data_IF_073567437896
#
_entry.id   IF_073567437896
#
_cell.length_a   1.000
_cell.length_b   1.000
_cell.length_c   1.000
_cell.angle_alpha   90.00
_cell.angle_beta   90.00
_cell.angle_gamma   90.00
#
_symmetry.space_group_name_H-M   'P 1'
#
loop_
_entity.id
_entity.type
_entity.pdbx_description
1 polymer ?
#
# COMPACT_ATOMS: atom_id res chain seq x y z
N UNK A 1 19.29 4.22 -27.67
CA UNK A 1 17.90 5.02 -27.73
C UNK A 1 17.65 5.71 -27.11
N UNK A 2 17.04 6.95 -27.10
CA UNK A 2 16.36 7.88 -26.23
C UNK A 2 14.90 7.83 -25.87
N UNK A 3 14.77 7.34 -24.36
CA UNK A 3 13.34 7.38 -24.29
C UNK A 3 12.62 8.74 -24.10
N UNK A 4 11.20 8.78 -24.14
CA UNK A 4 10.69 10.09 -23.30
C UNK A 4 10.59 10.04 -22.11
N UNK A 5 10.38 8.68 -21.40
CA UNK A 5 10.68 8.57 -19.83
C UNK A 5 11.20 7.45 -19.65
N UNK A 6 12.19 7.32 -18.57
CA UNK A 6 12.78 6.35 -17.78
C UNK A 6 12.56 6.14 -16.37
N UNK A 7 11.76 5.06 -16.17
CA UNK A 7 11.09 4.84 -14.78
C UNK A 7 12.03 3.79 -14.18
N UNK A 8 12.50 4.02 -12.93
CA UNK A 8 13.42 3.21 -12.16
C UNK A 8 12.35 3.11 -10.99
N UNK A 9 12.39 1.33 -10.97
CA UNK A 9 11.46 0.66 -9.77
C UNK A 9 10.56 0.22 -10.49
N UNK A 10 10.00 -1.61 -10.90
CA UNK A 10 8.54 -1.70 -11.42
C UNK A 10 7.32 -1.92 -9.68
N UNK A 11 7.46 -1.41 -8.88
CA UNK A 11 6.26 -1.17 -8.05
C UNK A 11 5.28 -0.70 -9.04
N UNK A 12 4.02 -0.97 -8.27
CA UNK A 12 2.61 -0.23 -8.62
C UNK A 12 3.22 1.21 -9.33
N UNK A 13 3.45 2.05 -8.32
CA UNK A 13 4.00 3.27 -8.62
C UNK A 13 4.48 3.45 -10.02
N UNK A 14 5.73 2.75 -10.16
CA UNK A 14 6.30 2.59 -11.34
C UNK A 14 5.64 2.38 -12.69
N UNK A 15 4.99 1.13 -12.27
CA UNK A 15 4.17 0.62 -13.34
C UNK A 15 2.85 1.54 -14.14
N UNK A 16 2.09 1.96 -13.13
CA UNK A 16 1.26 2.94 -12.87
C UNK A 16 1.02 4.18 -14.22
N UNK A 17 2.81 4.69 -13.54
CA UNK A 17 3.71 6.00 -14.22
C UNK A 17 3.51 5.63 -16.13
N UNK A 18 3.81 4.32 -15.99
CA UNK A 18 4.50 3.78 -17.37
C UNK A 18 3.56 3.28 -17.93
N UNK A 19 2.77 3.06 -17.49
CA UNK A 19 1.07 2.55 -18.35
C UNK A 19 0.85 3.64 -18.87
N UNK A 20 0.09 4.51 -17.85
CA UNK A 20 -0.28 5.83 -18.49
C UNK A 20 0.40 6.79 -19.02
N UNK A 21 1.98 7.14 -19.04
CA UNK A 21 2.72 7.37 -19.94
C UNK A 21 2.20 6.95 -21.47
N UNK A 22 2.40 5.29 -21.76
CA UNK A 22 2.79 4.60 -22.69
C UNK A 22 1.60 5.12 -23.19
N UNK A 23 0.09 4.99 -22.59
CA UNK A 23 -1.12 4.94 -23.16
C UNK A 23 -1.36 6.32 -23.10
N UNK A 24 -0.71 7.35 -23.43
CA UNK A 24 -0.83 8.78 -23.58
C UNK A 24 0.25 8.97 -24.72
N UNK A 25 0.93 7.75 -25.58
CA UNK A 25 1.98 7.66 -26.53
C UNK A 25 3.48 7.73 -26.16
N UNK A 26 3.99 7.91 -24.91
CA UNK A 26 4.87 7.96 -24.83
C UNK A 26 6.15 6.66 -24.50
N UNK A 27 7.43 7.27 -25.77
CA UNK A 27 8.60 5.94 -25.20
C UNK A 27 8.85 5.79 -23.71
N UNK A 28 8.45 4.63 -23.48
CA UNK A 28 8.75 4.18 -21.66
C UNK A 28 9.41 3.15 -21.78
N UNK A 29 10.42 3.53 -20.71
CA UNK A 29 11.54 2.49 -20.38
C UNK A 29 11.12 2.26 -18.56
N UNK A 30 11.06 1.02 -18.50
CA UNK A 30 11.28 0.37 -16.29
C UNK A 30 11.82 -0.41 -16.82
N UNK A 31 12.83 0.61 -15.28
CA UNK A 31 14.17 -0.43 -15.33
C UNK A 31 13.89 -0.74 -13.78
N UNK A 32 13.83 -2.48 -13.79
CA UNK A 32 13.71 -3.19 -12.38
C UNK A 32 15.12 -4.23 -12.04
N UNK A 33 15.58 -3.65 -10.71
CA UNK A 33 16.54 -4.46 -10.39
C UNK A 33 16.65 -6.22 -10.03
N UNK A 34 15.32 -6.36 -9.77
CA UNK A 34 14.79 -7.73 -9.50
C UNK A 34 14.86 -8.44 -10.87
N UNK A 35 15.04 -9.69 -10.88
CA UNK A 35 14.21 -10.68 -11.62
C UNK A 35 12.93 -11.10 -12.65
N UNK A 36 11.84 -10.76 -11.46
CA UNK A 36 10.57 -10.16 -11.37
C UNK A 36 10.05 -9.49 -11.23
N UNK A 37 9.41 -8.32 -11.75
CA UNK A 37 8.88 -6.89 -11.77
C UNK A 37 7.52 -6.61 -10.29
N UNK A 38 7.15 -5.79 -9.53
CA UNK A 38 5.83 -5.78 -9.14
C UNK A 38 5.91 -5.48 -7.42
N UNK A 39 7.11 -5.20 -7.19
CA UNK A 39 7.80 -4.45 -5.83
C UNK A 39 6.92 -5.32 -5.08
N UNK A 40 6.00 -4.67 -4.17
CA UNK A 40 5.01 -5.19 -2.87
C UNK A 40 4.01 -6.20 -3.20
N UNK A 41 3.78 -5.70 -5.01
CA UNK A 41 2.52 -6.61 -5.37
C UNK A 41 3.32 -7.93 -6.24
N UNK A 42 4.66 -8.12 -6.15
CA UNK A 42 5.21 -9.29 -6.11
C UNK A 42 4.04 -11.05 -5.67
N UNK A 43 4.09 -11.74 -6.49
CA UNK A 43 3.92 -13.15 -5.72
C UNK A 43 5.20 -14.40 -5.57
N UNK A 44 5.17 -15.38 -4.54
CA UNK A 44 6.18 -15.97 -5.49
C UNK A 44 5.62 -17.68 -5.14
N UNK A 45 6.67 -18.49 -5.24
CA UNK A 45 5.89 -19.67 -5.31
C UNK A 45 6.92 -20.69 -3.96
N UNK A 46 6.37 -21.55 -3.28
CA UNK A 46 6.86 -22.69 -2.35
C UNK A 46 5.95 -23.96 -2.63
N UNK A 47 7.04 -25.04 -2.87
CA UNK A 47 5.80 -26.23 -2.91
C UNK A 47 4.44 -26.48 -3.35
N UNK A 48 4.53 -26.04 -4.77
CA UNK A 48 3.17 -25.72 -5.41
C UNK A 48 2.15 -24.78 -4.82
N UNK A 49 2.66 -24.00 -3.70
CA UNK A 49 1.81 -22.93 -3.31
C UNK A 49 2.34 -21.53 -3.95
N UNK A 50 1.50 -20.86 -4.29
CA UNK A 50 1.47 -19.72 -4.34
C UNK A 50 0.82 -18.71 -3.31
N UNK A 51 1.86 -17.58 -2.66
CA UNK A 51 2.00 -16.67 -2.01
C UNK A 51 1.74 -14.80 -2.58
N UNK A 52 0.91 -14.38 -1.79
CA UNK A 52 1.58 -12.82 -2.12
C UNK A 52 2.29 -12.17 -1.24
N UNK A 53 2.57 -11.26 -1.66
CA UNK A 53 3.70 -10.00 -0.72
C UNK A 53 2.73 -9.25 0.20
N UNK A 54 2.25 -8.08 -0.53
CA UNK A 54 1.90 -7.13 0.18
C UNK A 54 0.47 -6.52 -0.08
N UNK A 55 -0.14 -7.77 -1.15
CA UNK A 55 -1.92 -7.23 -1.59
C UNK A 55 -2.76 -8.41 -0.67
N UNK A 56 -3.74 -7.85 -0.02
CA UNK A 56 -4.69 -8.73 0.85
C UNK A 56 -5.94 -8.61 0.30
N UNK A 57 -6.47 -7.14 0.05
CA UNK A 57 -7.81 -6.33 -0.34
C UNK A 57 -7.68 -5.22 -0.81
N UNK A 58 -8.56 -4.44 -1.75
CA UNK A 58 -8.88 -2.81 -2.03
C UNK A 58 -9.77 -2.29 -1.55
N UNK A 59 -9.90 -1.35 -1.62
CA UNK A 59 -11.11 -0.53 -1.45
C UNK A 59 -11.76 0.04 -2.78
N UNK A 60 -13.12 0.24 -2.72
CA UNK A 60 -13.75 1.38 -3.20
C UNK A 60 -13.56 1.14 -5.18
N UNK A 61 -13.95 -0.04 -5.65
CA UNK A 61 -14.15 -0.39 -6.96
C UNK A 61 -15.51 -0.21 -7.25
N UNK A 62 -16.50 0.40 -7.12
CA UNK A 62 -17.91 0.52 -7.55
C UNK A 62 -18.11 1.99 -8.10
N UNK A 63 -18.48 1.87 -9.52
CA UNK A 63 -18.85 3.84 -9.82
C UNK A 63 -18.88 4.39 -9.08
N UNK A 64 -18.10 5.69 -9.14
CA UNK A 64 -18.11 6.49 -8.09
C UNK A 64 -17.44 6.56 -6.94
N UNK A 65 -16.77 5.36 -6.86
CA UNK A 65 -15.87 5.10 -5.35
C UNK A 65 -13.90 5.57 -5.94
N UNK A 66 -13.67 5.60 -4.44
CA UNK A 66 -12.40 6.23 -5.15
C UNK A 66 -11.20 5.48 -5.73
N UNK A 67 -10.98 4.17 -5.80
CA UNK A 67 -10.00 3.36 -6.88
C UNK A 67 -10.39 3.46 -8.26
N UNK A 68 -12.29 3.56 -8.48
CA UNK A 68 -13.14 2.89 -10.03
C UNK A 68 -12.10 3.72 -10.78
N UNK A 69 -12.04 4.79 -10.76
CA UNK A 69 -11.89 5.61 -12.35
C UNK A 69 -10.23 5.29 -12.51
N UNK A 70 -9.56 5.17 -11.80
CA UNK A 70 -7.89 5.14 -11.75
C UNK A 70 -7.78 3.86 -12.11
N UNK A 71 -8.41 2.80 -11.42
CA UNK A 71 -8.74 1.42 -11.70
C UNK A 71 -9.27 1.36 -13.41
N UNK A 72 -10.36 1.62 -13.60
CA UNK A 72 -10.80 1.87 -15.43
C UNK A 72 -9.86 2.43 -15.97
N UNK A 73 -9.08 3.50 -15.47
CA UNK A 73 -7.71 4.37 -16.54
C UNK A 73 -6.57 2.92 -16.73
N UNK A 74 -6.53 2.57 -15.68
CA UNK A 74 -5.20 1.35 -15.50
C UNK A 74 -5.53 -0.23 -16.57
N UNK A 75 -7.42 -0.17 -17.17
CA UNK A 75 -7.72 -1.49 -17.12
C UNK A 75 -7.77 -2.24 -16.46
N UNK A 76 -7.47 -2.06 -14.74
CA UNK A 76 -7.39 -3.16 -14.21
C UNK A 76 -9.15 -3.53 -13.71
N UNK A 77 -10.19 -3.18 -13.56
CA UNK A 77 -11.05 -3.31 -13.34
C UNK A 77 -11.73 -4.65 -13.92
N UNK A 78 -11.15 -4.82 -14.96
CA UNK A 78 -11.00 -6.52 -15.99
C UNK A 78 -10.54 -7.60 -14.87
N UNK A 79 -10.31 -7.21 -13.80
CA UNK A 79 -9.47 -9.07 -13.33
C UNK A 79 -10.33 -9.07 -12.44
N UNK A 80 -10.37 -10.64 -12.02
CA UNK A 80 -11.09 -10.97 -11.30
C UNK A 80 -11.21 -10.49 -9.98
N UNK A 81 -12.38 -9.69 -9.95
CA UNK A 81 -12.30 -9.08 -8.51
C UNK A 81 -13.32 -9.33 -7.33
N UNK A 82 -13.32 -9.65 -6.44
CA UNK A 82 -14.21 -10.68 -5.70
C UNK A 82 -14.47 -9.88 -4.14
N UNK A 83 -15.93 -9.20 -4.18
CA UNK A 83 -16.52 -8.43 -3.30
C UNK A 83 -16.30 -9.07 -1.76
N UNK A 84 -15.86 -8.37 -0.79
CA UNK A 84 -15.90 -9.06 0.85
C UNK A 84 -17.18 -8.75 1.27
N UNK A 85 -17.55 -9.65 2.51
CA UNK A 85 -18.61 -9.46 2.99
C UNK A 85 -19.55 -7.90 3.38
N UNK A 86 -20.82 -7.81 2.82
CA UNK A 86 -20.99 -6.38 3.46
C UNK A 86 -21.21 -5.93 4.74
N UNK A 87 -21.49 -7.04 5.17
CA UNK A 87 -22.46 -6.66 6.49
C UNK A 87 -20.94 -6.61 7.55
N UNK A 88 -20.05 -7.51 7.22
CA UNK A 88 -18.67 -7.60 7.42
C UNK A 88 -17.42 -7.44 7.11
N UNK A 89 -16.53 -6.59 6.68
CA UNK A 89 -15.58 -6.79 5.91
C UNK A 89 -14.44 -7.28 6.40
N UNK A 90 -14.39 -6.42 7.44
CA UNK A 90 -13.12 -6.45 8.68
C UNK A 90 -14.20 -6.95 9.97
N UNK A 91 -13.85 -7.79 10.80
CA UNK A 91 -14.01 -8.18 11.73
C UNK A 91 -13.08 -7.55 12.71
N UNK A 92 -13.47 -6.77 13.81
CA UNK A 92 -12.44 -6.11 14.70
C UNK A 92 -12.39 -7.19 16.41
N UNK A 93 -11.44 -7.69 16.34
CA UNK A 93 -11.94 -8.40 18.02
C UNK A 93 -10.66 -8.06 18.65
N UNK A 94 -11.01 -7.54 19.87
CA UNK A 94 -10.78 -6.75 21.35
C UNK A 94 -10.75 -7.17 22.31
N UNK A 95 -9.82 -7.89 23.12
CA UNK A 95 -10.02 -8.63 24.06
C UNK A 95 -10.83 -9.63 24.15
N UNK A 96 -11.22 -10.41 23.23
CA UNK A 96 -12.16 -11.47 23.30
C UNK A 96 -13.58 -11.03 22.79
N UNK A 97 -14.02 -9.87 22.44
CA UNK A 97 -15.07 -9.11 22.02
C UNK A 97 -14.78 -8.29 19.85
N UNK A 98 -16.43 -8.50 19.63
CA UNK A 98 -16.13 -8.68 18.33
C UNK A 98 -17.14 -7.75 17.55
N UNK A 99 -16.50 -7.12 16.86
CA UNK A 99 -17.16 -5.63 16.38
C UNK A 99 -17.01 -6.15 14.88
N UNK A 100 -18.05 -5.09 13.76
CA UNK A 100 -18.09 -5.57 12.21
C UNK A 100 -18.06 -4.24 11.80
N UNK A 101 -16.90 -4.46 10.99
CA UNK A 101 -16.94 -3.04 9.96
C UNK A 101 -17.91 -3.11 8.67
N UNK A 102 -19.09 -2.81 8.49
CA UNK A 102 -19.80 -2.68 7.05
C UNK A 102 -19.27 -2.08 5.94
N UNK A 103 -19.72 -2.03 4.59
CA UNK A 103 -19.92 -1.70 3.74
C UNK A 103 -20.34 -0.61 3.80
N UNK A 104 -20.28 0.72 2.73
CA UNK A 104 -21.53 1.28 2.66
C UNK A 104 -21.46 2.53 3.60
N UNK A 105 -21.48 3.69 3.46
CA UNK A 105 -21.53 4.80 4.50
C UNK A 105 -22.22 4.75 5.65
N UNK A 106 -24.08 4.73 5.56
CA UNK A 106 -25.69 4.69 6.13
C UNK A 106 -24.94 2.91 6.74
N UNK A 107 -24.80 2.15 6.11
CA UNK A 107 -24.71 0.68 6.55
C UNK A 107 -23.75 0.70 7.91
N UNK A 108 -22.82 1.47 7.42
CA UNK A 108 -21.19 1.10 8.39
C UNK A 108 -21.86 2.01 9.59
N UNK A 109 -22.60 3.18 9.78
CA UNK A 109 -23.39 3.77 10.79
C UNK A 109 -24.04 2.94 11.40
N UNK A 110 -24.73 2.37 11.11
CA UNK A 110 -26.47 1.53 11.60
C UNK A 110 -25.67 0.17 12.04
N UNK A 111 -24.43 -0.12 11.33
CA UNK A 111 -24.05 -2.00 11.97
C UNK A 111 -23.22 -1.44 13.56
N UNK A 112 -22.49 -0.44 13.15
CA UNK A 112 -21.70 0.11 14.64
C UNK A 112 -22.90 0.66 15.51
N UNK A 113 -23.77 1.79 14.99
CA UNK A 113 -24.44 2.07 16.02
C UNK A 113 -25.59 1.18 16.85
N UNK A 114 -25.67 -0.17 16.65
CA UNK A 114 -26.22 -1.50 17.11
C UNK A 114 -25.69 -1.54 18.44
N UNK A 115 -24.22 -1.44 18.20
CA UNK A 115 -23.53 -2.08 20.04
C UNK A 115 -22.91 -0.35 20.37
N UNK A 116 -23.00 0.93 19.83
CA UNK A 116 -22.59 2.07 20.53
C UNK A 116 -23.86 3.24 20.24
N UNK A 117 -24.53 3.04 20.30
CA UNK A 117 -26.10 3.29 20.49
C UNK A 117 -26.11 5.35 20.72
N UNK A 118 -25.11 5.29 21.66
CA UNK A 118 -24.85 6.78 22.20
C UNK A 118 -24.23 7.42 21.30
N UNK A 119 -23.40 6.81 20.10
CA UNK A 119 -22.41 7.38 19.61
C UNK A 119 -22.72 7.34 17.91
N UNK A 120 -23.79 7.19 18.13
CA UNK A 120 -24.69 7.12 16.58
C UNK A 120 -24.64 8.41 15.70
N UNK A 121 -24.71 9.74 16.32
CA UNK A 121 -24.06 11.09 15.69
C UNK A 121 -22.75 11.08 15.62
N UNK A 122 -22.05 10.58 16.66
CA UNK A 122 -20.36 11.20 16.56
C UNK A 122 -19.86 10.06 15.33
N UNK A 123 -20.77 9.11 15.21
CA UNK A 123 -20.51 8.24 13.54
C UNK A 123 -20.69 8.62 12.33
N UNK A 124 -21.53 9.51 12.63
CA UNK A 124 -22.70 10.14 11.02
C UNK A 124 -21.40 11.37 11.09
N UNK A 125 -21.31 12.31 11.84
CA UNK A 125 -20.17 12.86 11.99
C UNK A 125 -18.47 12.59 11.48
N UNK A 126 -18.21 11.47 11.79
CA UNK A 126 -16.97 10.74 11.44
C UNK A 126 -16.90 10.43 9.85
N UNK A 127 -18.42 9.76 9.63
CA UNK A 127 -18.65 9.87 8.04
C UNK A 127 -18.69 11.17 7.15
N UNK A 128 -19.27 11.88 7.61
CA UNK A 128 -19.62 12.93 6.88
C UNK A 128 -17.98 13.35 6.78
N UNK A 129 -17.14 13.22 7.67
CA UNK A 129 -15.50 13.83 7.53
C UNK A 129 -15.11 12.80 6.09
N UNK A 130 -15.41 11.62 6.06
CA UNK A 130 -14.67 10.82 5.36
C UNK A 130 -15.14 11.14 3.88
N UNK A 131 -16.54 11.33 3.67
CA UNK A 131 -17.60 11.89 2.65
C UNK A 131 -17.00 13.20 2.13
N UNK A 132 -16.27 14.34 3.02
CA UNK A 132 -16.13 15.65 2.79
C UNK A 132 -14.87 15.73 1.81
N UNK A 133 -14.13 16.82 1.82
CA UNK A 133 -12.91 17.42 1.20
C UNK A 133 -11.74 16.97 2.21
N UNK A 134 -10.20 16.38 1.75
CA UNK A 134 -9.21 16.15 2.12
C UNK A 134 -9.47 16.47 3.26
N UNK A 135 -8.60 16.29 4.92
CA UNK A 135 -8.62 17.06 5.93
C UNK A 135 -7.22 17.85 5.99
N UNK A 136 -7.27 18.80 6.71
CA UNK A 136 -6.11 19.28 6.44
C UNK A 136 -4.96 18.36 6.99
N UNK A 137 -3.77 18.10 6.35
CA UNK A 137 -2.64 16.93 6.98
C UNK A 137 -1.84 17.43 8.15
N UNK A 138 -2.05 18.81 8.50
CA UNK A 138 -1.56 19.20 10.26
C UNK A 138 -2.49 18.48 11.51
N UNK A 139 -3.91 18.49 10.83
CA UNK A 139 -5.03 17.74 12.00
C UNK A 139 -4.02 16.46 12.36
N UNK A 140 -4.14 16.26 13.62
CA UNK A 140 -3.94 15.08 14.30
C UNK A 140 -5.18 14.06 14.52
N UNK A 141 -4.90 12.55 13.76
CA UNK A 141 -5.93 11.94 14.00
C UNK A 141 -6.88 11.09 14.94
N UNK A 142 -5.72 11.13 16.20
CA UNK A 142 -5.99 10.57 17.39
C UNK A 142 -6.96 11.79 17.98
N UNK A 143 -6.25 13.00 18.06
CA UNK A 143 -6.89 13.98 18.78
C UNK A 143 -8.25 14.41 18.26
N UNK A 144 -8.19 14.35 17.13
CA UNK A 144 -9.23 14.42 16.32
C UNK A 144 -10.66 13.35 17.21
N UNK A 145 -9.88 12.00 16.75
CA UNK A 145 -10.78 10.87 17.11
C UNK A 145 -11.43 11.32 18.79
N UNK A 146 -10.39 11.44 19.52
CA UNK A 146 -10.82 11.80 21.13
C UNK A 146 -11.68 12.93 21.15
N UNK A 147 -11.72 14.00 20.58
CA UNK A 147 -12.79 14.97 20.43
C UNK A 147 -14.05 14.47 19.69
N UNK A 148 -14.37 13.81 19.36
CA UNK A 148 -15.82 13.33 18.41
C UNK A 148 -16.09 12.46 19.45
N UNK A 149 -15.47 11.65 19.76
CA UNK A 149 -15.72 9.84 20.39
C UNK A 149 -15.81 9.98 21.70
N UNK A 150 -16.73 9.38 22.26
CA UNK A 150 -16.44 9.51 23.94
C UNK A 150 -16.19 8.16 24.72
N UNK A 151 -16.33 6.76 23.92
CA UNK A 151 -16.31 6.09 23.74
C UNK A 151 -14.50 5.23 23.25
N UNK A 152 -13.94 5.20 24.06
CA UNK A 152 -12.60 4.76 23.76
C UNK A 152 -12.65 3.64 22.53
N UNK A 153 -13.31 2.36 23.50
CA UNK A 153 -13.54 1.24 22.48
C UNK A 153 -13.83 1.27 21.10
N UNK A 154 -14.99 2.41 21.15
CA UNK A 154 -15.46 2.63 19.44
C UNK A 154 -14.01 3.31 18.95
N UNK A 155 -13.14 3.85 19.75
CA UNK A 155 -12.02 4.65 18.86
C UNK A 155 -10.95 3.61 18.36
N UNK A 156 -10.99 2.44 19.39
CA UNK A 156 -9.81 1.45 18.94
C UNK A 156 -10.69 0.24 17.99
N UNK A 157 -11.80 0.44 18.07
CA UNK A 157 -12.73 -0.69 16.55
C UNK A 157 -12.66 0.52 15.23
N UNK A 158 -12.92 1.65 15.39
CA UNK A 158 -12.95 1.83 13.83
C UNK A 158 -11.36 2.34 13.21
N UNK A 159 -10.76 2.21 14.60
CA UNK A 159 -8.93 2.26 14.06
C UNK A 159 -8.22 0.53 13.84
N UNK A 160 -9.34 -0.14 14.25
CA UNK A 160 -8.98 -1.62 14.33
C UNK A 160 -8.36 -2.36 13.07
N UNK A 161 -9.07 -1.83 11.81
CA UNK A 161 -8.71 -2.48 10.89
C UNK A 161 -7.22 -0.93 9.60
N UNK A 162 -6.91 -0.75 10.39
CA UNK A 162 -5.31 0.14 10.56
C UNK A 162 -4.55 -0.58 10.55
N UNK A 163 -4.00 -1.81 10.67
CA UNK A 163 -2.51 -2.73 10.25
C UNK A 163 -2.24 -2.18 8.66
N UNK A 164 -3.02 -0.96 8.26
CA UNK A 164 -2.97 -0.77 6.85
C UNK A 164 -2.21 0.89 6.67
N UNK A 165 -2.03 1.15 7.93
CA UNK A 165 -1.32 2.47 8.07
C UNK A 165 -0.34 2.14 9.84
N UNK A 166 0.73 2.69 10.53
CA UNK A 166 0.99 2.73 11.49
C UNK A 166 0.04 3.98 11.95
N UNK A 167 -0.84 2.84 13.34
CA UNK A 167 -1.18 4.22 14.39
C UNK A 167 0.11 4.95 15.09
N UNK A 168 0.35 6.06 15.23
CA UNK A 168 0.89 6.91 15.98
C UNK A 168 0.10 7.98 16.71
N UNK A 169 -0.31 8.21 17.43
CA UNK A 169 -0.69 9.50 18.59
C UNK A 169 -0.14 10.13 18.07
N UNK A 170 1.07 10.71 18.17
CA UNK A 170 1.59 11.91 18.42
C UNK A 170 1.47 12.61 16.94
N UNK A 171 1.67 11.66 16.05
CA UNK A 171 2.10 12.19 14.51
C UNK A 171 0.76 11.65 13.22
N UNK A 172 0.44 10.82 13.35
CA UNK A 172 -0.67 10.66 12.51
C UNK A 172 -1.63 11.42 12.18
N UNK A 173 -0.67 12.23 10.29
CA UNK A 173 -2.24 12.81 9.99
C UNK A 173 -3.90 11.95 9.46
N UNK A 174 -4.53 13.37 10.16
CA UNK A 174 -6.07 12.55 10.37
C UNK A 174 -6.33 12.25 8.70
N UNK A 175 -5.59 13.04 7.68
CA UNK A 175 -5.92 12.98 6.33
C UNK A 175 -4.94 11.55 6.36
N UNK A 176 -3.77 11.33 6.35
CA UNK A 176 -3.77 9.31 5.89
C UNK A 176 -4.32 8.19 6.80
N UNK A 177 -5.26 8.85 7.95
CA UNK A 177 -6.62 7.83 8.61
C UNK A 177 -7.27 7.88 7.56
N UNK A 178 -7.66 8.79 7.33
CA UNK A 178 -8.93 8.81 6.75
C UNK A 178 -8.91 8.21 5.06
N UNK A 179 -7.82 8.34 5.03
CA UNK A 179 -7.70 7.46 3.50
C UNK A 179 -7.46 6.25 3.84
N UNK A 180 -6.96 5.87 4.55
CA UNK A 180 -6.80 4.65 5.11
C UNK A 180 -8.22 3.45 5.78
N UNK A 181 -9.55 4.59 5.53
CA UNK A 181 -10.45 3.97 5.65
C UNK A 181 -11.37 4.25 5.01
N UNK A 182 -12.03 5.19 4.02
CA UNK A 182 -12.33 5.92 3.61
C UNK A 182 -13.14 4.78 2.17
N UNK A 183 -11.87 4.39 1.15
CA UNK A 183 -12.55 3.73 0.52
C UNK A 183 -12.64 2.07 0.75
N UNK A 184 -12.47 1.39 1.59
CA UNK A 184 -12.98 0.24 2.63
C UNK A 184 -14.09 -0.02 2.80
N UNK A 185 -14.66 1.24 3.37
CA UNK A 185 -16.04 1.82 3.68
C UNK A 185 -17.01 1.47 2.94
N UNK A 186 -16.19 2.67 1.75
CA UNK A 186 -17.07 2.38 0.53
C UNK A 186 -17.60 1.09 -0.34
N UNK A 187 -16.26 0.63 -0.16
CA UNK A 187 -16.68 -1.34 -0.76
C UNK A 187 -15.17 -1.73 -0.80
N UNK A 188 -15.11 -3.51 -0.37
CA UNK A 188 -14.12 -3.41 -0.01
C UNK A 188 -13.82 -5.23 -1.27
N UNK A 189 -12.62 -5.49 -1.95
CA UNK A 189 -12.26 -6.44 -2.46
C UNK A 189 -11.41 -7.19 -2.77
N UNK A 190 -11.38 -8.48 -2.93
CA UNK A 190 -10.08 -9.22 -3.20
C UNK A 190 -10.05 -9.67 -4.38
N UNK A 191 -8.72 -10.01 -4.92
CA UNK A 191 -8.59 -11.00 -6.39
C UNK A 191 -9.00 -11.78 -5.84
N UNK A 192 -9.04 -12.93 -6.95
CA UNK A 192 -9.49 -13.95 -7.33
C UNK A 192 -8.11 -14.52 -7.73
N UNK A 193 -7.11 -14.88 -7.14
CA UNK A 193 -5.67 -15.46 -7.34
C UNK A 193 -4.62 -14.87 -6.89
N UNK A 194 -3.81 -14.10 -7.30
CA UNK A 194 -2.70 -13.74 -6.59
C UNK A 194 -2.13 -12.28 -7.05
N UNK A 195 -1.75 -11.27 -6.75
CA UNK A 195 -1.34 -9.97 -6.58
C UNK A 195 -0.34 -10.20 -7.88
N UNK A 196 0.28 -11.20 -9.01
CA UNK A 196 0.93 -10.87 -9.93
C UNK A 196 -0.12 -10.62 -11.05
N UNK A 197 -1.42 -10.82 -10.83
CA UNK A 197 -2.48 -10.52 -11.92
C UNK A 197 -2.20 -9.22 -12.34
N UNK A 198 -2.16 -8.09 -11.37
CA UNK A 198 -2.50 -7.12 -11.60
C UNK A 198 -0.61 -6.48 -12.31
N UNK A 199 0.21 -7.11 -12.01
CA UNK A 199 1.67 -7.00 -12.46
C UNK A 199 1.94 -7.15 -13.86
N UNK A 200 1.04 -8.31 -14.38
CA UNK A 200 1.37 -8.90 -15.77
C UNK A 200 0.66 -8.18 -16.63
N UNK A 201 -0.93 -7.78 -15.61
CA UNK A 201 -2.10 -6.84 -16.72
C UNK A 201 -1.02 -5.67 -16.86
N UNK A 202 -0.55 -4.62 -16.08
CA UNK A 202 0.00 -3.23 -16.74
C UNK A 202 1.40 -4.05 -17.56
N UNK A 203 2.42 -4.68 -16.96
CA UNK A 203 3.19 -5.18 -17.74
C UNK A 203 3.03 -5.50 -19.10
N UNK A 204 1.92 -6.48 -19.53
CA UNK A 204 1.72 -6.84 -21.08
C UNK A 204 0.96 -5.54 -22.05
N UNK A 205 0.22 -4.71 -20.89
CA UNK A 205 -0.50 -3.38 -21.59
C UNK A 205 0.81 -2.27 -21.72
N UNK A 206 1.94 -2.37 -21.11
CA UNK A 206 2.71 -1.54 -21.44
C UNK A 206 3.67 -1.82 -22.50
N UNK A 207 4.02 -3.30 -22.68
CA UNK A 207 4.33 -3.81 -23.70
C UNK A 207 3.74 -3.54 -24.98
N UNK A 208 2.85 -4.03 -24.94
CA UNK A 208 1.55 -3.51 -25.99
C UNK A 208 1.32 -2.15 -26.44
N UNK A 209 1.75 -1.13 -25.77
CA UNK A 209 1.58 0.22 -26.61
C UNK A 209 2.77 0.44 -26.61
N UNK A 210 4.04 0.15 -26.61
CA UNK A 210 5.17 -0.07 -27.25
C UNK A 210 6.28 0.30 -25.90
N UNK A 211 6.00 0.17 -24.91
CA UNK A 211 6.88 0.49 -23.54
C UNK A 211 7.70 -1.09 -23.25
N UNK A 212 9.29 -0.73 -22.82
CA UNK A 212 9.68 -1.63 -22.48
C UNK A 212 9.76 -1.81 -20.47
N UNK A 213 10.04 -3.09 -20.25
CA UNK A 213 10.34 -3.68 -18.78
C UNK A 213 11.31 -4.46 -18.70
N UNK A 214 12.46 -4.03 -18.18
CA UNK A 214 13.77 -4.93 -18.08
C UNK A 214 13.73 -4.64 -16.92
N UNK A 215 14.12 -6.66 -16.62
CA UNK A 215 14.55 -6.82 -14.99
C UNK A 215 15.81 -7.33 -15.13
N UNK A 216 16.60 -7.35 -13.69
CA UNK A 216 17.58 -7.24 -13.37
C UNK A 216 18.47 -6.37 -14.29
N UNK A 217 18.20 -5.17 -14.24
CA UNK A 217 18.45 -4.25 -14.53
C UNK A 217 18.43 -2.89 -13.41
N UNK A 218 19.57 -3.23 -12.37
CA UNK A 218 19.48 -2.29 -11.13
C UNK A 218 20.34 -1.12 -11.67
N UNK A 219 19.62 -0.10 -11.60
CA UNK A 219 20.37 1.56 -11.18
C UNK A 219 21.10 1.46 -10.50
N UNK A 220 22.65 1.93 -11.04
CA UNK A 220 23.21 2.55 -9.41
C UNK A 220 23.97 3.93 -9.48
N UNK A 221 23.47 4.29 -10.91
CA UNK A 221 24.01 6.01 -11.09
C UNK A 221 22.93 7.17 -11.82
N UNK A 222 22.61 8.02 -11.61
CA UNK A 222 21.51 8.64 -12.08
C UNK A 222 22.69 10.05 -12.57
N UNK A 223 22.77 9.92 -13.80
CA UNK A 223 24.21 11.12 -14.71
C UNK A 223 23.25 12.38 -14.82
N UNK A 224 23.98 13.39 -13.80
CA UNK A 224 23.07 14.95 -13.66
C UNK A 224 24.36 15.45 -14.61
N UNK A 225 23.52 16.39 -15.57
CA UNK A 225 24.13 17.84 -15.78
C UNK A 225 23.68 18.66 -16.32
N UNK A 226 24.12 20.22 -15.97
CA UNK A 226 23.34 21.16 -15.66
C UNK A 226 21.88 21.47 -15.03
N UNK A 227 21.50 20.69 -14.16
CA UNK A 227 20.30 20.55 -13.11
C UNK A 227 18.96 19.69 -13.78
N UNK A 228 19.74 18.62 -15.02
CA UNK A 228 18.77 17.61 -15.21
C UNK A 228 19.43 16.13 -15.61
N UNK A 229 18.43 14.72 -15.52
CA UNK A 229 19.52 13.82 -15.32
C UNK A 229 19.17 13.72 -17.07
N UNK A 230 19.94 13.29 -17.55
CA UNK A 230 20.50 12.76 -18.70
C UNK A 230 20.45 11.32 -19.62
N UNK A 231 21.21 10.20 -18.05
CA UNK A 231 21.18 9.21 -18.40
C UNK A 231 20.76 8.33 -16.84
N UNK A 232 20.29 6.91 -17.12
CA UNK A 232 20.44 5.92 -15.97
C UNK A 232 21.43 5.17 -16.03
N UNK A 233 22.66 4.88 -15.52
CA UNK A 233 23.90 3.68 -15.59
C UNK A 233 23.67 2.39 -14.98
N UNK A 234 23.09 1.53 -15.41
CA UNK A 234 23.21 -0.08 -14.66
C UNK A 234 24.17 -0.60 -14.12
N UNK A 235 24.37 -1.77 -13.32
CA UNK A 235 25.09 -2.01 -12.62
C UNK A 235 25.69 -3.04 -14.02
N UNK A 236 24.81 -3.43 -14.46
CA UNK A 236 25.49 -4.85 -16.02
C UNK A 236 26.73 -3.33 -17.01
N UNK A 237 26.77 -2.14 -16.98
CA UNK A 237 27.13 -1.59 -17.23
C UNK A 237 26.56 -0.50 -18.64
N UNK A 238 24.79 -1.07 -19.05
CA UNK A 238 24.18 -0.29 -19.68
C UNK A 238 23.73 0.90 -19.33
N UNK A 239 23.29 1.94 -20.18
CA UNK A 239 23.07 3.06 -19.97
C UNK A 239 22.28 3.37 -20.86
N UNK A 240 20.88 4.36 -20.56
CA UNK A 240 19.99 4.25 -20.76
C UNK A 240 19.31 5.94 -20.49
N UNK A 241 19.18 6.79 -21.34
CA UNK A 241 18.91 7.82 -21.84
C UNK A 241 17.39 8.16 -22.04
N UNK A 242 17.16 9.57 -20.95
CA UNK A 242 15.94 10.02 -21.39
C UNK A 242 15.39 11.51 -21.09
N UNK A 243 14.30 11.87 -21.26
CA UNK A 243 14.02 12.78 -21.34
C UNK A 243 13.45 13.66 -19.97
N UNK A 244 12.94 12.43 -19.85
CA UNK A 244 12.02 12.95 -17.81
C UNK A 244 12.78 11.18 -17.10
N UNK A 245 13.00 11.43 -16.09
CA UNK A 245 13.13 9.88 -15.16
C UNK A 245 12.33 10.38 -13.99
N UNK A 246 11.31 9.25 -13.86
CA UNK A 246 10.43 8.74 -12.64
C UNK A 246 11.33 7.95 -11.56
N UNK A 247 11.18 7.80 -10.36
CA UNK A 247 11.91 7.05 -9.65
C UNK A 247 11.02 6.43 -8.69
N UNK A 248 10.55 5.18 -8.24
CA UNK A 248 9.52 4.48 -7.41
C UNK A 248 10.22 4.12 -6.40
N UNK A 249 11.34 3.67 -6.56
CA UNK A 249 12.21 3.44 -5.65
C UNK A 249 12.39 4.86 -3.76
N UNK A 250 12.49 3.88 -2.65
CA UNK A 250 12.81 4.79 -1.60
C UNK A 250 13.40 6.83 -2.38
N UNK A 251 13.06 7.56 -2.10
CA UNK A 251 13.60 8.72 -1.90
C UNK A 251 15.13 9.03 -1.62
N UNK A 252 15.56 8.34 0.14
CA UNK A 252 16.98 8.22 0.01
C UNK A 252 18.03 7.80 -0.46
N UNK A 253 17.45 6.53 -1.18
CA UNK A 253 18.23 5.50 -2.48
C UNK A 253 18.06 6.61 -3.91
N UNK A 254 17.12 7.09 -3.99
CA UNK A 254 17.07 7.80 -5.31
C UNK A 254 18.06 8.90 -5.43
N UNK A 255 18.36 9.81 -4.20
CA UNK A 255 19.16 10.64 -4.09
C UNK A 255 20.67 10.27 -3.88
N UNK A 256 21.02 8.81 -3.66
CA UNK A 256 22.09 7.98 -3.18
C UNK A 256 22.65 7.81 -4.47
N UNK A 257 21.73 7.63 -5.74
CA UNK A 257 21.82 7.12 -7.12
C UNK A 257 22.17 8.61 -7.33
N UNK A 258 22.05 9.69 -6.89
CA UNK A 258 23.08 10.89 -7.92
C UNK A 258 23.98 11.34 -7.01
N UNK A 259 25.05 10.62 -7.17
CA UNK A 259 26.46 10.87 -7.15
C UNK A 259 26.99 12.63 -7.20
N UNK A 260 27.00 13.27 -7.99
CA UNK A 260 27.21 14.27 -8.08
C UNK A 260 25.81 15.87 -8.58
N UNK A 261 26.16 16.39 -7.97
CA UNK A 261 24.70 17.57 -7.77
C UNK A 261 25.27 18.74 -7.77
N UNK A 262 24.63 19.88 -8.21
CA UNK A 262 25.02 21.42 -7.78
C UNK A 262 23.33 21.81 -7.34
N UNK A 263 22.46 20.99 -7.69
CA UNK A 263 21.16 21.56 -7.09
C UNK A 263 20.59 20.54 -6.17
N UNK A 264 21.08 19.43 -6.04
CA UNK A 264 20.97 18.65 -4.60
C UNK A 264 21.84 19.09 -3.80
N UNK A 265 21.28 19.83 -2.99
CA UNK A 265 22.19 20.57 -1.78
C UNK A 265 22.04 19.47 -0.69
N UNK A 266 23.45 19.22 0.13
CA UNK A 266 23.32 18.36 1.24
C UNK A 266 22.61 18.76 2.31
N UNK A 267 21.86 19.74 2.67
CA UNK A 267 20.91 19.91 3.57
C UNK A 267 19.58 19.17 3.03
N UNK A 268 19.01 19.31 1.72
CA UNK A 268 17.97 18.51 1.39
C UNK A 268 18.46 16.63 1.65
N UNK A 269 19.36 16.32 1.26
CA UNK A 269 19.76 14.76 1.45
C UNK A 269 19.85 14.87 3.67
N UNK A 270 20.20 15.77 4.33
CA UNK A 270 20.54 14.96 5.47
C UNK A 270 18.95 15.57 5.57
N UNK A 271 17.96 16.48 5.43
CA UNK A 271 16.47 16.33 5.46
C UNK A 271 15.95 14.57 5.32
N UNK A 272 15.90 14.29 4.61
CA UNK A 272 15.66 13.18 3.62
C UNK A 272 16.06 11.81 4.56
N UNK A 273 17.48 11.68 4.93
CA UNK A 273 18.14 11.01 5.53
C UNK A 273 17.47 11.03 6.94
N UNK A 274 16.63 11.95 7.88
CA UNK A 274 16.08 12.24 9.00
C UNK A 274 14.85 11.91 9.35
N UNK A 275 14.33 11.31 8.13
CA UNK A 275 12.66 10.83 7.81
C UNK A 275 12.71 9.23 8.46
N UNK A 276 12.20 8.87 9.65
CA UNK A 276 11.18 8.47 9.96
C UNK A 276 10.36 7.18 9.08
N UNK A 277 10.87 5.63 8.82
CA UNK A 277 9.98 4.41 8.45
C UNK A 277 9.21 4.20 9.19
N UNK A 278 7.97 3.76 8.65
CA UNK A 278 6.92 3.28 9.37
C UNK A 278 7.49 1.42 9.66
N UNK A 279 6.65 1.07 11.02
CA UNK A 279 7.26 -0.45 10.82
C UNK A 279 7.34 -1.60 10.06
N UNK A 280 8.30 -2.61 9.94
CA UNK A 280 8.32 -3.40 9.20
C UNK A 280 7.08 -4.40 9.56
N UNK A 281 6.50 -5.14 8.54
CA UNK A 281 5.72 -6.58 8.88
C UNK A 281 6.05 -8.20 8.75
N UNK A 282 5.85 -8.82 9.62
CA UNK A 282 6.01 -10.27 9.60
C UNK A 282 4.43 -10.79 9.23
N UNK A 283 5.07 -11.51 7.79
CA UNK A 283 4.32 -11.78 7.22
C UNK A 283 4.56 -13.99 7.67
N UNK A 284 3.02 -14.82 7.96
CA UNK A 284 2.93 -15.70 8.61
C UNK A 284 2.48 -16.34 7.34
N UNK A 285 2.89 -16.58 5.98
CA UNK A 285 1.75 -17.76 5.49
C UNK A 285 1.82 -18.92 5.43
N UNK A 286 0.44 -19.35 5.77
CA UNK A 286 0.00 -20.84 6.38
C UNK A 286 -0.57 -21.53 5.36
N UNK A 287 -0.33 -23.20 5.17
CA UNK A 287 -0.85 -24.10 3.78
C UNK A 287 -1.71 -24.52 5.43
N UNK A 288 -3.25 -25.31 4.61
CA UNK A 288 -3.63 -25.75 5.54
C UNK A 288 -3.95 -27.39 5.32
N UNK A 289 -4.61 -27.80 6.14
CA UNK A 289 -4.81 -29.08 5.51
C UNK A 289 -6.44 -28.90 4.72
N UNK A 290 -6.32 -29.89 4.29
CA UNK A 290 -7.79 -30.02 3.02
C UNK A 290 -8.85 -30.10 3.79
N UNK A 291 -10.27 -29.38 3.66
CA UNK A 291 -11.04 -29.28 4.67
C UNK A 291 -11.13 -29.06 6.23
N UNK A 292 -10.12 -28.71 6.39
CA UNK A 292 -10.13 -28.08 8.08
C UNK A 292 -10.40 -27.00 8.31
N UNK A 293 -10.54 -25.56 7.48
CA UNK A 293 -10.96 -24.67 7.97
C UNK A 293 -11.75 -23.89 6.59
N UNK A 294 -13.27 -23.59 6.76
CA UNK A 294 -14.33 -23.07 6.04
C UNK A 294 -14.03 -21.54 5.35
N UNK A 295 -14.00 -21.77 4.08
CA UNK A 295 -13.24 -20.02 3.51
C UNK A 295 -14.04 -19.05 4.62
N UNK A 296 -13.67 -18.56 4.94
CA UNK A 296 -14.24 -16.65 5.44
C UNK A 296 -14.14 -15.73 4.36
N UNK A 297 -14.78 -14.73 3.98
CA UNK A 297 -14.94 -13.78 2.92
C UNK A 297 -15.07 -12.73 4.01
N UNK A 298 -14.05 -12.37 4.67
CA UNK A 298 -13.80 -11.28 5.36
C UNK A 298 -12.11 -11.25 5.98
N UNK A 299 -11.80 -10.32 6.57
CA UNK A 299 -10.59 -9.97 6.95
C UNK A 299 -10.67 -10.37 8.84
N UNK A 300 -10.04 -10.84 9.70
CA UNK A 300 -10.31 -10.41 10.91
C UNK A 300 -8.99 -9.85 11.41
N UNK A 301 -9.27 -9.28 12.59
CA UNK A 301 -8.34 -8.15 13.10
C UNK A 301 -8.18 -8.78 14.81
N UNK A 302 -7.16 -9.08 15.53
CA UNK A 302 -6.95 -9.45 16.52
C UNK A 302 -6.23 -8.88 17.30
N UNK A 303 -6.91 -8.19 18.55
CA UNK A 303 -5.85 -7.07 19.34
C UNK A 303 -5.75 -7.66 20.81
N UNK A 304 -5.25 -7.74 21.12
CA UNK A 304 -5.25 -7.92 22.84
C UNK A 304 -4.18 -7.38 24.15
N UNK A 305 -4.22 -6.86 25.12
CA UNK A 305 -3.51 -6.43 26.10
C UNK A 305 -3.18 -5.10 25.85
N UNK A 306 -4.39 -4.35 25.50
CA UNK A 306 -4.14 -2.68 25.47
C UNK A 306 -5.31 -2.00 24.57
N UNK A 307 -5.06 -0.55 23.92
CA UNK A 307 -5.59 0.09 22.81
C UNK A 307 -4.61 -0.54 21.74
N UNK A 308 -5.29 -0.54 20.36
CA UNK A 308 -5.18 -0.50 19.33
C UNK A 308 -4.06 0.48 18.68
N UNK A 309 -4.16 1.67 19.45
CA UNK A 309 -2.89 2.70 19.28
C UNK A 309 -1.61 2.67 19.97
N UNK A 310 -1.68 1.52 21.22
CA UNK A 310 -0.07 1.31 21.75
C UNK A 310 0.32 0.40 20.75
N UNK A 311 1.65 0.37 20.84
CA UNK A 311 3.22 -0.05 20.51
C UNK A 311 2.84 -1.71 20.68
N UNK A 312 2.68 -1.92 22.24
CA UNK A 312 3.12 -2.88 23.11
C UNK A 312 2.01 -4.21 22.82
N UNK A 313 0.69 -3.41 22.36
CA UNK A 313 -0.62 -4.30 22.43
C UNK A 313 -0.34 -5.01 21.12
N UNK A 314 -0.30 -6.42 21.66
CA UNK A 314 -0.07 -7.86 20.54
C UNK A 314 -1.83 -7.78 19.41
N UNK A 315 -1.29 -7.32 18.38
CA UNK A 315 -1.95 -7.76 16.76
C UNK A 315 -1.76 -8.66 16.06
N UNK A 316 -2.87 -8.90 15.23
CA UNK A 316 -2.85 -9.97 13.82
C UNK A 316 -4.23 -9.36 13.08
N UNK A 317 -3.58 -9.50 11.78
CA UNK A 317 -5.01 -9.70 10.74
C UNK A 317 -4.08 -11.00 10.16
N UNK A 318 -5.91 -11.95 9.88
CA UNK A 318 -5.87 -12.57 9.26
C UNK A 318 -6.79 -12.62 7.85
N UNK A 319 -6.20 -12.80 7.24
CA UNK A 319 -6.75 -12.97 5.69
C UNK A 319 -6.69 -14.11 4.73
N UNK A 320 -7.99 -15.07 4.36
CA UNK A 320 -7.89 -16.29 3.63
C UNK A 320 -8.21 -15.59 1.97
N UNK A 321 -7.47 -16.66 1.62
CA UNK A 321 -7.08 -15.98 -0.31
C UNK A 321 -8.97 -16.87 -0.80
N UNK A 322 -9.17 -16.22 -1.90
CA UNK A 322 -10.55 -16.92 -2.68
C UNK A 322 -10.09 -18.28 -3.20
N UNK A 323 -10.98 -19.04 -2.66
CA UNK A 323 -10.58 -20.61 -3.63
C UNK A 323 -10.76 -20.44 -5.21
N UNK A 324 -9.76 -20.87 -5.49
CA UNK A 324 -9.58 -20.79 -7.15
C UNK A 324 -10.45 -21.50 -8.24
N UNK A 325 -10.93 -22.87 -6.94
CA UNK A 325 -11.25 -24.23 -7.83
C UNK A 325 -13.03 -23.98 -7.34
N UNK A 326 -13.60 -22.64 -6.41
CA UNK A 326 -14.74 -22.38 -5.61
C UNK A 326 -14.81 -23.70 -4.58
N UNK A 327 -13.53 -24.25 -3.96
CA UNK A 327 -13.87 -24.54 -2.76
C UNK A 327 -13.98 -24.27 -1.89
N UNK A 328 -15.45 -24.74 -0.33
CA UNK A 328 -15.82 -23.98 0.68
C UNK A 328 -14.70 -23.49 1.78
N UNK A 329 -13.18 -24.19 1.41
CA UNK A 329 -12.48 -24.64 2.07
C UNK A 329 -11.25 -23.81 1.68
N UNK A 330 -10.85 -22.99 2.72
CA UNK A 330 -9.65 -22.33 2.68
C UNK A 330 -8.02 -23.54 2.49
N UNK A 331 -7.50 -23.22 1.40
CA UNK A 331 -5.79 -23.68 1.50
C UNK A 331 -4.96 -23.23 2.19
N UNK A 332 -4.71 -21.60 1.87
CA UNK A 332 -4.15 -20.48 2.52
C UNK A 332 -4.75 -19.77 3.53
N UNK A 333 -4.11 -19.41 4.61
CA UNK A 333 -4.07 -18.16 5.74
C UNK A 333 -2.91 -17.58 5.90
N UNK A 334 -3.38 -16.31 5.34
CA UNK A 334 -2.04 -15.41 5.95
C UNK A 334 -2.37 -15.01 7.36
N UNK A 335 -1.15 -14.64 8.13
CA UNK A 335 -0.90 -13.87 9.31
C UNK A 335 -0.27 -12.41 9.34
N UNK A 336 -0.82 -11.58 9.24
CA UNK A 336 -0.22 -10.50 9.38
C UNK A 336 0.46 -9.70 10.72
N UNK A 337 1.63 -9.02 10.86
CA UNK A 337 1.73 -8.84 12.59
C UNK A 337 2.90 -7.58 12.16
N UNK A 338 2.91 -6.38 12.71
CA UNK A 338 4.29 -5.34 13.02
C UNK A 338 4.97 -6.39 14.30
N UNK A 339 4.14 -7.13 15.05
CA UNK A 339 5.06 -7.26 16.24
C UNK A 339 5.95 -8.83 16.20
N UNK A 340 7.11 -8.52 16.68
CA UNK A 340 8.16 -9.84 16.50
C UNK A 340 7.57 -11.04 17.25
N UNK A 341 6.69 -11.09 17.78
CA UNK A 341 6.27 -12.08 18.87
C UNK A 341 5.72 -13.14 17.54
N UNK A 342 5.23 -14.29 17.65
CA UNK A 342 4.67 -15.06 17.10
C UNK A 342 2.95 -14.97 17.19
N UNK A 343 2.18 -14.73 16.34
CA UNK A 343 0.94 -14.37 16.02
C UNK A 343 -0.17 -15.61 16.11
N UNK A 344 0.51 -16.58 16.26
CA UNK A 344 -0.43 -18.16 16.24
C UNK A 344 -1.46 -18.52 17.19
N UNK A 345 -1.28 -18.23 18.89
CA UNK A 345 -1.64 -18.15 19.56
C UNK A 345 -2.81 -17.15 19.47
N UNK A 346 -2.64 -15.63 19.50
CA UNK A 346 -3.30 -14.60 18.99
C UNK A 346 -4.98 -14.80 18.02
N UNK A 347 -4.43 -15.15 17.04
CA UNK A 347 -4.83 -15.84 15.67
C UNK A 347 -5.88 -17.10 16.20
N UNK A 348 -5.34 -18.19 16.99
CA UNK A 348 -6.17 -19.63 17.47
C UNK A 348 -7.18 -18.93 18.41
N UNK A 349 -7.53 -17.70 19.01
CA UNK A 349 -8.43 -16.97 19.57
C UNK A 349 -9.42 -16.75 18.61
N UNK A 350 -9.79 -16.61 17.29
CA UNK A 350 -10.87 -16.48 16.46
C UNK A 350 -11.04 -17.60 15.57
N UNK A 351 -9.61 -18.71 15.98
CA UNK A 351 -9.87 -19.70 14.69
C UNK A 351 -9.18 -20.65 15.37
N UNK A 352 -10.46 -21.49 16.31
CA UNK A 352 -10.08 -22.31 17.24
C UNK A 352 -9.36 -23.75 16.55
N UNK A 353 -8.13 -24.00 17.02
CA UNK A 353 -7.69 -25.55 16.57
C UNK A 353 -6.74 -25.26 15.69
N UNK A 354 -6.60 -24.05 15.15
CA UNK A 354 -5.60 -23.22 13.99
C UNK A 354 -4.41 -24.32 13.65
N UNK A 355 -3.43 -24.10 14.74
CA UNK A 355 -2.08 -24.46 14.66
C UNK A 355 -2.39 -26.43 14.57
N UNK A 356 -3.32 -27.10 14.92
CA UNK A 356 -3.94 -28.12 14.30
C UNK A 356 -3.99 -29.00 12.76
N UNK A 357 -4.30 -27.19 12.12
CA UNK A 357 -4.91 -27.25 10.79
C UNK A 357 -3.62 -26.83 10.20
N UNK A 358 -2.56 -26.52 10.24
CA UNK A 358 -1.37 -25.92 9.63
C UNK A 358 -0.39 -27.13 9.39
N UNK A 359 -0.45 -27.16 7.63
CA UNK A 359 0.72 -28.30 7.35
C UNK A 359 2.02 -27.89 7.19
N UNK A 360 2.41 -26.49 6.83
CA UNK A 360 3.33 -25.74 6.58
C UNK A 360 3.09 -24.76 6.65
N UNK A 361 3.86 -23.73 7.15
CA UNK A 361 4.69 -22.07 7.58
C UNK A 361 5.82 -21.92 6.20
N UNK A 362 4.77 -20.65 6.29
CA UNK A 362 6.20 -19.60 5.43
C UNK A 362 6.37 -18.21 6.09
N UNK A 363 7.97 -17.66 6.55
CA UNK A 363 7.83 -16.52 7.34
C UNK A 363 8.44 -15.42 6.29
N UNK A 364 8.18 -14.24 6.53
CA UNK A 364 8.31 -13.16 5.73
C UNK A 364 8.80 -11.98 6.80
N UNK A 365 9.56 -11.31 7.16
CA UNK A 365 10.23 -10.25 8.24
C UNK A 365 10.78 -9.27 7.27
N UNK A 366 10.85 -8.31 8.10
CA UNK A 366 11.29 -6.52 7.61
C UNK A 366 12.66 -6.78 6.88
N UNK A 367 13.33 -8.14 7.24
CA UNK A 367 14.54 -7.78 6.60
C UNK A 367 14.26 -8.69 5.57
N UNK A 368 13.50 -10.05 5.15
CA UNK A 368 12.71 -10.57 4.01
C UNK A 368 12.17 -9.00 3.22
N UNK A 369 11.86 -8.31 3.36
CA UNK A 369 10.95 -6.68 2.64
C UNK A 369 12.26 -6.13 2.39
N UNK A 370 13.62 -5.90 3.54
CA UNK A 370 14.39 -4.99 3.35
C UNK A 370 15.57 -5.54 1.83
N UNK A 371 15.47 -6.92 2.10
CA UNK A 371 16.16 -7.98 1.07
C UNK A 371 15.56 -7.44 -0.70
N UNK A 372 14.53 -7.56 -0.91
CA UNK A 372 13.68 -7.89 -2.13
C UNK A 372 13.34 -6.54 -2.33
N UNK A 373 12.72 -5.49 -1.50
CA UNK A 373 11.80 -4.01 -1.67
C UNK A 373 13.26 -2.86 -1.72
N UNK A 374 14.33 -3.89 -1.24
CA UNK A 374 15.40 -2.27 -0.56
C UNK A 374 14.91 -0.88 0.13
N UNK A 375 13.55 -1.60 0.75
CA UNK A 375 13.21 -0.22 1.75
C UNK A 375 14.18 -0.43 3.08
N UNK A 376 14.41 0.58 3.21
CA UNK A 376 14.97 0.91 4.52
C UNK A 376 14.13 0.46 5.73
N UNK A 377 15.14 -0.34 6.59
CA UNK A 377 14.10 -0.91 8.30
C UNK A 377 13.00 -2.29 7.37
N UNK A 378 12.45 -2.46 6.48
CA UNK A 378 12.10 -3.69 5.67
C UNK A 378 10.61 -2.82 5.97
N UNK A 379 10.09 -1.34 6.37
CA UNK A 379 9.05 -0.38 6.36
C UNK A 379 7.90 -1.19 5.37
N UNK A 380 6.82 -1.39 6.14
CA UNK A 380 5.86 -2.17 4.83
C UNK A 380 5.00 -0.50 4.10
N UNK A 381 5.18 0.42 5.02
CA UNK A 381 4.60 1.51 4.16
C UNK A 381 5.35 3.03 3.76
N UNK A 382 6.71 2.66 3.96
CA UNK A 382 7.51 3.73 3.94
C UNK A 382 7.33 4.77 4.64
N UNK A 383 7.86 5.98 4.50
CA UNK A 383 7.95 7.23 5.31
C UNK A 383 6.64 7.27 5.85
N UNK A 384 6.92 7.33 7.25
CA UNK A 384 5.61 7.86 8.26
C UNK A 384 5.18 8.96 8.17
N UNK A 385 4.16 8.90 7.75
CA UNK A 385 3.38 10.90 7.91
C UNK A 385 3.15 11.65 8.95
N UNK A 386 3.54 12.99 9.30
CA UNK A 386 4.10 13.65 10.56
C UNK A 386 2.73 14.90 10.62
N UNK A 387 1.91 14.67 11.29
CA UNK A 387 1.16 15.87 10.78
C UNK A 387 1.81 17.28 11.56
N UNK A 388 2.72 16.68 12.44
CA UNK A 388 3.58 18.03 12.82
C UNK A 388 4.65 19.08 11.86
N UNK A 389 4.61 17.94 10.87
CA UNK A 389 5.65 18.20 9.51
C UNK A 389 5.31 17.64 8.22
N UNK A 390 4.26 17.69 7.98
CA UNK A 390 3.26 17.23 6.79
C UNK A 390 3.85 17.35 5.71
N UNK A 391 4.58 18.99 5.22
CA UNK A 391 5.19 19.53 4.02
C UNK A 391 6.40 18.63 3.97
N UNK A 392 6.94 18.29 4.90
CA UNK A 392 8.08 17.72 5.36
C UNK A 392 8.25 15.17 4.97
N UNK A 393 7.30 15.36 5.50
CA UNK A 393 6.69 13.72 5.38
C UNK A 393 6.00 13.20 4.48
N UNK A 394 5.02 14.24 3.99
CA UNK A 394 4.45 14.03 2.33
C UNK A 394 4.63 14.47 1.05
N UNK A 395 6.43 13.87 0.74
CA UNK A 395 6.56 14.48 -0.13
C UNK A 395 6.15 14.83 -1.33
N UNK A 396 6.87 16.22 -2.21
CA UNK A 396 5.88 15.95 -3.62
C UNK A 396 6.61 15.18 -4.56
N UNK A 397 5.80 14.98 -5.71
CA UNK A 397 6.30 14.38 -7.04
C UNK A 397 8.10 15.05 -7.54
N UNK A 398 7.39 16.28 -7.00
CA UNK A 398 9.07 17.15 -7.68
C UNK A 398 10.09 17.85 -6.92
N UNK A 399 11.44 17.29 -7.43
CA UNK A 399 12.20 16.98 -6.65
C UNK A 399 13.30 18.57 -7.61
N UNK A 400 14.14 18.74 -6.26
CA UNK A 400 14.99 19.52 -7.00
C UNK A 400 15.93 19.52 -8.35
N UNK A 401 15.52 18.31 -9.00
CA UNK A 401 16.19 18.12 -10.43
C UNK A 401 15.05 18.38 -11.00
N UNK A 402 15.21 18.80 -12.26
CA UNK A 402 14.59 19.63 -12.96
C UNK A 402 13.11 18.63 -13.82
N UNK A 403 13.68 17.39 -14.32
CA UNK A 403 13.45 15.99 -14.94
C UNK A 403 13.27 15.15 -14.03
N UNK A 404 13.65 14.74 -12.78
CA UNK A 404 13.73 13.46 -12.16
C UNK A 404 12.38 13.88 -11.16
N UNK A 405 11.17 12.76 -11.09
CA UNK A 405 10.48 12.95 -10.73
C UNK A 405 9.87 11.65 -9.63
N UNK A 406 9.65 11.67 -8.37
CA UNK A 406 9.17 10.75 -7.10
C UNK A 406 7.53 10.31 -7.63
N UNK A 407 7.89 8.66 -7.28
CA UNK A 407 6.39 8.26 -7.16
C UNK A 407 6.11 7.43 -5.93
N UNK A 408 5.01 6.61 -6.17
CA UNK A 408 5.18 5.24 -5.06
C UNK A 408 4.47 5.65 -3.82
N UNK A 409 4.99 5.09 -2.75
CA UNK A 409 4.14 5.04 -1.45
C UNK A 409 5.21 5.85 -0.56
N UNK A 410 6.27 6.63 -0.74
CA UNK A 410 7.05 7.45 -0.24
C UNK A 410 6.54 8.88 -0.56
N UNK A 411 5.57 9.03 -1.64
CA UNK A 411 5.06 10.39 -1.99
C UNK A 411 3.80 10.48 -1.31
N UNK A 412 3.23 11.77 -0.93
CA UNK A 412 1.89 12.06 -0.22
C UNK A 412 1.34 10.76 0.58
N UNK A 413 0.61 9.73 0.30
CA UNK A 413 0.33 8.42 0.70
C UNK A 413 0.54 7.15 0.37
N UNK A 414 0.44 6.33 1.43
CA UNK A 414 0.61 4.89 0.78
C UNK A 414 -0.63 3.80 0.52
N UNK A 415 -0.28 2.89 0.59
CA UNK A 415 -1.47 2.17 -0.02
C UNK A 415 -1.71 1.99 -1.71
N UNK A 416 -2.27 1.15 -1.89
CA UNK A 416 -2.84 1.09 -3.56
C UNK A 416 -3.69 2.46 -4.18
N UNK A 417 -4.27 2.73 -3.41
CA UNK A 417 -4.98 4.15 -3.16
C UNK A 417 -3.95 5.54 -3.35
N UNK A 418 -3.24 5.53 -2.47
CA UNK A 418 -2.39 6.79 -2.05
C UNK A 418 -1.30 6.29 -3.70
N UNK A 419 -0.93 5.77 -3.68
CA UNK A 419 0.39 5.51 -4.93
C UNK A 419 -0.53 5.55 -6.00
N UNK A 420 -1.61 5.31 -6.21
CA UNK A 420 -2.19 5.63 -7.82
C UNK A 420 -2.85 6.85 -8.18
N UNK A 421 -3.12 7.46 -6.89
CA UNK A 421 -3.34 8.91 -6.95
C UNK A 421 -1.83 9.87 -7.70
N UNK A 422 -0.48 9.35 -6.17
CA UNK A 422 0.85 10.05 -6.77
C UNK A 422 1.15 9.98 -8.24
N UNK A 423 0.89 8.37 -8.46
CA UNK A 423 1.04 8.26 -10.19
C UNK A 423 0.58 9.36 -11.04
N UNK A 424 -1.06 9.31 -11.00
CA UNK A 424 -1.67 10.60 -11.61
C UNK A 424 -0.97 11.82 -11.92
N UNK A 425 -0.98 12.32 -10.32
CA UNK A 425 0.11 13.56 -10.39
C UNK A 425 1.47 13.83 -10.62
N UNK A 426 2.31 12.46 -10.68
CA UNK A 426 3.09 12.34 -11.53
C UNK A 426 3.23 12.40 -13.35
N UNK A 427 2.65 11.46 -13.94
CA UNK A 427 2.04 11.99 -14.87
C UNK A 427 1.65 12.92 -15.64
N UNK A 428 0.86 13.36 -14.83
CA UNK A 428 0.26 14.61 -15.16
C UNK A 428 1.40 15.91 -15.21
N UNK A 429 2.45 15.77 -14.39
CA UNK A 429 3.27 16.91 -14.55
C UNK A 429 4.23 17.15 -15.79
N UNK A 430 4.03 15.73 -16.45
CA UNK A 430 5.03 15.46 -17.78
C UNK A 430 3.95 15.58 -18.78
N UNK A 431 3.03 15.11 -18.65
CA UNK A 431 1.66 15.75 -19.97
C UNK A 431 1.77 17.47 -19.85
N UNK A 432 1.27 17.75 -18.79
CA UNK A 432 0.96 19.03 -18.46
C UNK A 432 2.47 20.08 -19.51
N UNK A 433 3.35 19.93 -18.66
CA UNK A 433 4.80 20.70 -19.17
C UNK A 433 4.97 20.45 -20.67
N UNK A 434 4.18 19.44 -21.59
CA UNK A 434 4.36 19.73 -22.56
C UNK A 434 3.11 20.19 -24.14
N UNK A 435 2.20 20.38 -23.20
CA UNK A 435 1.11 21.25 -23.84
C UNK A 435 1.15 22.95 -23.47
N UNK A 436 2.15 22.91 -22.58
CA UNK A 436 2.62 24.24 -22.54
C UNK A 436 3.72 25.08 -23.20
N UNK A 437 4.33 24.47 -24.26
CA UNK A 437 5.02 24.77 -25.43
C UNK A 437 5.20 24.43 -26.81
#
# INVERSE_FOLDING_TARGET
MKYDVVVIGSGFGGLACAHLLSKAGRSVLVLESHWQPGGCLQSYQRKGHTFDTGLHYVGGLREGETLHDIFCTLDLLRLPWHQLDVDGTDLITIDGETFCLAQGFDHFVEVLATQFPDQREALKSYVDMLQGPDPDPSVNAWQWLNGHFSSQLLIDVLSGSCLKTELCRESLPLLAFAHSQKSYIQSSWRLKGDSSLIVRSLVDDIRNMGGEVICRAEVEELIEQDGSIVAALCSNGERYEGSYFISDIHPVQTFALVKESKVVKRIFRTRLSMLKNTYGMYTYSLVLKPQTLPYFNHNKFVYAGGSVWDEATQKVMLSCRVPEDGSEYATLLDLLTPCEVNPMELAESVVPGLHDMVVQQYISTPHTWQRFTHTPDGSAYGIRKDCRQPLFTMLSPRTPISNLLLTGQNVMLHGLEGVAMTAQQTTGIILNNETSK
#
